data_IF_169469867231
#
_entry.id   IF_169469867231
#
_cell.length_a   1.000
_cell.length_b   1.000
_cell.length_c   1.000
_cell.angle_alpha   90.00
_cell.angle_beta   90.00
_cell.angle_gamma   90.00
#
_symmetry.space_group_name_H-M   'P 1'
#
loop_
_entity.id
_entity.type
_entity.pdbx_description
1 polymer ?
#
# COMPACT_ATOMS: atom_id res chain seq x y z
N UNK A 1 47.63 -6.02 -43.10
CA UNK A 1 46.51 -6.42 -41.24
C UNK A 1 46.71 -5.31 -40.36
N UNK A 2 46.50 -3.90 -40.67
CA UNK A 2 46.13 -2.90 -39.60
C UNK A 2 44.87 -2.75 -39.93
N UNK A 3 43.70 -2.29 -38.81
CA UNK A 3 42.64 -1.69 -39.03
C UNK A 3 41.45 -2.86 -38.54
N UNK A 4 42.17 -4.09 -38.00
CA UNK A 4 40.76 -4.98 -37.16
C UNK A 4 40.68 -4.89 -35.63
N UNK A 5 41.97 -3.80 -34.79
CA UNK A 5 41.69 -3.91 -33.64
C UNK A 5 40.91 -2.83 -33.13
N UNK A 6 40.21 -2.04 -33.68
CA UNK A 6 39.82 -1.13 -33.28
C UNK A 6 38.11 -1.12 -32.75
N UNK A 7 37.87 -2.21 -33.44
CA UNK A 7 36.07 -2.55 -33.59
C UNK A 7 35.48 -3.27 -31.88
N UNK A 8 36.49 -4.08 -30.88
CA UNK A 8 36.38 -4.66 -30.10
C UNK A 8 36.40 -3.95 -28.68
N UNK A 9 36.70 -2.47 -28.72
CA UNK A 9 36.57 -2.00 -27.77
C UNK A 9 35.51 -0.98 -27.34
N UNK A 10 34.40 -1.01 -28.19
CA UNK A 10 33.06 -0.23 -27.55
C UNK A 10 31.39 -1.17 -27.46
N UNK A 11 32.15 -2.56 -26.94
CA UNK A 11 30.73 -3.39 -26.07
C UNK A 11 30.82 -3.33 -24.88
N UNK A 12 31.52 -2.66 -24.34
CA UNK A 12 31.84 -2.91 -22.74
C UNK A 12 31.26 -1.48 -21.91
N UNK A 13 30.35 -0.92 -22.68
CA UNK A 13 29.66 0.02 -21.74
C UNK A 13 28.42 -1.25 -21.04
N UNK A 14 29.01 -1.87 -20.08
CA UNK A 14 27.73 -2.61 -19.46
C UNK A 14 27.38 -1.16 -18.47
N UNK A 15 25.87 -1.28 -19.01
CA UNK A 15 25.19 -0.20 -17.70
C UNK A 15 25.03 -0.52 -16.29
N UNK A 16 25.98 -0.36 -15.82
CA UNK A 16 25.97 0.02 -14.53
C UNK A 16 24.93 1.12 -13.90
N UNK A 17 24.06 0.39 -14.01
CA UNK A 17 22.36 1.14 -12.97
C UNK A 17 23.26 0.69 -11.74
N UNK A 18 23.68 1.71 -11.18
CA UNK A 18 23.89 1.68 -9.35
C UNK A 18 22.49 1.69 -8.88
N UNK A 19 22.10 0.31 -8.64
CA UNK A 19 20.63 0.44 -8.57
C UNK A 19 20.92 0.51 -6.89
N UNK A 20 19.59 1.45 -6.63
CA UNK A 20 19.95 2.31 -4.88
C UNK A 20 19.27 1.18 -4.19
N UNK A 21 19.97 0.39 -3.12
CA UNK A 21 19.31 0.14 -2.28
C UNK A 21 18.88 1.09 -1.39
N UNK A 22 17.65 0.72 -0.54
CA UNK A 22 16.56 1.38 0.73
C UNK A 22 17.59 1.06 1.82
N UNK A 23 18.45 2.03 2.21
CA UNK A 23 19.26 2.06 3.83
C UNK A 23 18.00 2.52 4.52
N UNK A 24 18.49 2.02 6.26
CA UNK A 24 17.09 2.85 7.23
C UNK A 24 17.57 4.21 7.35
N UNK A 25 18.92 5.12 6.55
CA UNK A 25 19.20 6.42 6.92
C UNK A 25 17.79 6.72 5.71
N UNK A 26 17.70 6.66 4.66
CA UNK A 26 17.32 6.79 3.45
C UNK A 26 15.77 6.74 3.65
N UNK A 27 15.45 5.59 4.25
CA UNK A 27 14.08 5.07 5.01
C UNK A 27 13.87 6.28 6.26
N UNK A 28 14.32 7.27 7.17
CA UNK A 28 14.11 7.82 8.07
C UNK A 28 14.17 9.45 7.01
N UNK A 29 14.55 9.14 6.18
CA UNK A 29 14.48 11.03 5.48
C UNK A 29 13.20 10.96 4.73
N UNK A 30 12.97 9.77 3.41
CA UNK A 30 11.82 9.41 3.24
C UNK A 30 10.13 9.47 4.04
N UNK A 31 10.31 9.53 5.56
CA UNK A 31 9.34 9.33 6.38
C UNK A 31 9.56 10.83 6.85
N UNK A 32 10.30 11.71 6.82
CA UNK A 32 10.02 12.89 6.95
C UNK A 32 9.83 13.80 5.91
N UNK A 33 9.84 13.43 5.12
CA UNK A 33 9.31 14.55 3.61
C UNK A 33 8.06 13.85 3.18
N UNK A 34 7.78 12.40 3.38
CA UNK A 34 6.14 12.26 3.99
C UNK A 34 5.30 12.87 4.68
N UNK A 35 5.61 12.87 6.13
CA UNK A 35 5.31 13.21 6.84
C UNK A 35 4.48 15.15 6.71
N UNK A 36 6.02 15.87 5.75
CA UNK A 36 5.76 17.07 6.19
C UNK A 36 4.61 17.22 4.77
N UNK A 37 4.96 16.52 4.21
CA UNK A 37 4.04 16.34 2.39
C UNK A 37 2.45 16.11 2.80
N UNK A 38 2.50 14.88 3.90
CA UNK A 38 1.02 15.11 4.34
C UNK A 38 0.09 15.87 5.40
N UNK A 39 1.04 16.57 5.85
CA UNK A 39 0.58 17.72 6.83
C UNK A 39 0.09 19.03 5.89
N UNK A 40 0.91 18.81 4.56
CA UNK A 40 0.35 19.96 3.80
C UNK A 40 -1.05 19.56 3.00
N UNK A 41 -1.27 18.43 2.56
CA UNK A 41 -2.25 17.70 1.96
C UNK A 41 -3.58 18.24 3.07
N UNK A 42 -3.31 17.42 4.29
CA UNK A 42 -4.38 17.79 5.28
C UNK A 42 -4.88 18.97 5.62
N UNK A 43 -3.66 19.84 5.49
CA UNK A 43 -4.42 21.31 5.20
C UNK A 43 -4.83 21.88 3.92
N UNK A 44 -4.66 21.28 2.61
CA UNK A 44 -5.32 21.76 1.49
C UNK A 44 -6.59 21.03 1.88
N UNK A 45 -7.08 20.77 2.47
CA UNK A 45 -8.48 19.34 2.45
C UNK A 45 -9.33 20.50 3.85
N UNK A 46 -8.63 20.96 4.25
CA UNK A 46 -9.02 21.81 5.66
C UNK A 46 -9.36 23.29 5.35
N UNK A 47 -9.31 24.01 4.61
CA UNK A 47 -9.14 25.30 3.75
C UNK A 47 -10.23 25.15 3.13
N UNK A 48 -11.12 24.07 2.79
CA UNK A 48 -11.95 23.86 1.76
C UNK A 48 -13.53 24.14 2.86
N UNK A 49 -13.44 23.07 3.65
CA UNK A 49 -14.73 22.88 4.62
C UNK A 49 -14.29 22.96 6.30
N UNK A 50 -15.09 23.14 7.04
CA UNK A 50 -15.21 23.52 8.30
C UNK A 50 -16.29 22.86 9.52
N UNK A 51 -17.11 21.77 9.08
CA UNK A 51 -17.52 20.36 9.61
C UNK A 51 -16.80 19.49 10.61
N UNK A 52 -17.18 19.08 11.38
CA UNK A 52 -17.34 18.08 12.50
C UNK A 52 -17.37 16.65 11.29
N UNK A 53 -18.28 16.42 10.81
CA UNK A 53 -18.37 14.65 10.12
C UNK A 53 -17.33 15.18 9.08
N UNK A 54 -16.73 16.48 8.36
CA UNK A 54 -15.63 16.71 7.44
C UNK A 54 -14.06 16.02 8.43
N UNK A 55 -14.28 16.28 9.42
CA UNK A 55 -12.52 16.04 10.08
C UNK A 55 -12.30 14.55 10.11
N UNK A 56 -13.13 13.49 10.11
CA UNK A 56 -13.33 11.82 10.22
C UNK A 56 -12.55 11.99 8.64
N UNK A 57 -13.50 12.35 7.76
CA UNK A 57 -12.87 12.53 6.26
C UNK A 57 -11.75 13.00 5.94
N UNK A 58 -11.37 13.81 6.48
CA UNK A 58 -9.66 14.53 6.11
C UNK A 58 -9.08 13.94 6.70
N UNK A 59 -9.50 12.92 8.51
CA UNK A 59 -8.39 12.03 8.57
C UNK A 59 -7.99 11.01 7.64
N UNK A 60 -9.14 10.06 7.22
CA UNK A 60 -9.39 9.10 6.71
C UNK A 60 -8.35 9.30 4.80
N UNK A 61 -8.27 10.20 4.51
CA UNK A 61 -7.92 11.01 3.14
C UNK A 61 -6.05 11.13 3.74
N UNK A 62 -6.17 11.65 4.83
CA UNK A 62 -5.00 12.55 5.12
C UNK A 62 -3.90 11.13 5.78
N UNK A 63 -4.59 10.08 6.43
CA UNK A 63 -3.81 8.56 6.64
C UNK A 63 -3.65 7.64 5.65
N UNK A 64 -4.44 7.77 4.87
CA UNK A 64 -4.36 6.79 3.69
C UNK A 64 -3.06 7.45 2.72
N UNK A 65 -3.55 8.73 2.58
CA UNK A 65 -2.38 9.43 1.60
C UNK A 65 -0.95 9.36 1.92
N UNK A 66 -0.81 9.23 3.24
CA UNK A 66 0.46 9.49 4.47
C UNK A 66 1.11 7.82 3.64
N UNK A 67 0.35 6.39 3.95
CA UNK A 67 1.14 5.19 3.94
C UNK A 67 1.02 4.99 2.14
N UNK A 68 0.29 5.76 1.14
CA UNK A 68 0.62 5.40 -0.07
C UNK A 68 1.91 5.95 -0.76
N UNK A 69 1.71 7.27 -0.43
CA UNK A 69 2.96 8.24 -0.34
C UNK A 69 4.12 7.81 0.04
N UNK A 70 4.17 7.14 1.27
CA UNK A 70 5.41 6.42 1.64
C UNK A 70 5.66 5.31 0.90
N UNK A 71 4.89 4.03 0.53
CA UNK A 71 5.14 3.12 -0.64
C UNK A 71 5.63 3.43 -2.05
N UNK A 72 5.00 4.78 -2.54
CA UNK A 72 5.28 5.35 -3.62
C UNK A 72 7.06 5.78 -3.55
N UNK A 73 7.44 6.57 -2.70
CA UNK A 73 8.73 6.88 -2.21
C UNK A 73 9.58 5.36 -2.32
N UNK A 74 9.34 4.30 -1.51
CA UNK A 74 9.96 3.49 -1.53
C UNK A 74 10.22 2.33 -2.86
N UNK A 75 9.58 2.88 -3.71
CA UNK A 75 9.11 2.37 -4.98
C UNK A 75 10.43 2.77 -6.14
N UNK A 76 10.29 3.97 -5.84
CA UNK A 76 11.21 5.20 -6.78
C UNK A 76 12.60 4.64 -6.32
N UNK A 77 12.50 4.76 -5.00
CA UNK A 77 14.49 4.41 -4.58
C UNK A 77 14.55 3.32 -4.68
N UNK A 78 13.89 2.12 -5.06
CA UNK A 78 14.23 0.48 -4.91
C UNK A 78 13.31 -0.11 -5.71
N UNK A 79 13.45 0.34 -7.15
CA UNK A 79 12.94 0.27 -8.41
C UNK A 79 12.76 -1.53 -9.09
N UNK A 80 13.67 -2.21 -8.04
CA UNK A 80 13.49 -3.79 -8.49
C UNK A 80 12.49 -4.50 -8.28
N UNK A 81 12.11 -5.73 -8.46
CA UNK A 81 10.93 -6.52 -8.33
C UNK A 81 10.90 -6.76 -6.92
N UNK A 82 11.74 -7.07 -6.23
CA UNK A 82 12.05 -7.26 -4.93
C UNK A 82 11.82 -6.10 -4.04
N UNK A 83 12.54 -4.94 -4.50
CA UNK A 83 11.90 -3.78 -3.52
C UNK A 83 10.16 -3.43 -3.67
N UNK A 84 9.99 -3.23 -5.10
CA UNK A 84 8.48 -3.04 -4.94
C UNK A 84 7.75 -3.95 -4.36
N UNK A 85 8.39 -5.70 -4.71
CA UNK A 85 7.56 -6.32 -3.62
C UNK A 85 7.28 -6.21 -2.04
N UNK A 86 8.42 -5.93 -1.75
CA UNK A 86 8.44 -5.44 -0.31
C UNK A 86 7.63 -3.83 -0.06
N UNK A 87 7.80 -3.15 -0.81
CA UNK A 87 7.13 -1.88 -0.70
C UNK A 87 5.60 -1.94 -0.52
N UNK A 88 4.79 -2.91 -1.02
CA UNK A 88 3.90 -3.31 -1.49
C UNK A 88 3.26 -4.68 -0.23
N UNK A 89 4.10 -4.98 0.41
CA UNK A 89 3.40 -6.28 1.69
C UNK A 89 3.82 -5.23 2.49
N UNK A 90 4.72 -4.27 2.51
CA UNK A 90 4.59 -3.32 4.11
C UNK A 90 3.41 -2.43 3.47
N UNK A 91 3.20 -1.89 2.49
CA UNK A 91 1.91 -1.18 2.51
C UNK A 91 0.15 -1.93 3.01
N UNK A 92 0.17 -3.05 2.64
CA UNK A 92 -0.80 -4.00 3.06
C UNK A 92 -1.06 -4.01 4.62
N UNK A 93 0.70 -4.36 5.06
CA UNK A 93 0.88 -4.04 6.74
C UNK A 93 -0.37 -2.92 7.30
N UNK A 94 0.20 -1.82 6.78
CA UNK A 94 0.14 -0.11 6.62
C UNK A 94 -1.30 -0.10 6.31
N UNK A 95 -2.10 -1.04 5.59
CA UNK A 95 -3.37 -1.29 5.51
C UNK A 95 -3.88 -1.63 6.36
N UNK A 96 -3.73 -2.26 6.66
CA UNK A 96 -4.42 -3.65 7.64
C UNK A 96 -4.45 -2.86 8.82
N UNK A 97 -3.24 -1.82 9.57
CA UNK A 97 -3.60 -0.83 11.01
C UNK A 97 -4.51 0.54 10.44
N UNK A 98 -4.77 0.89 9.07
CA UNK A 98 -5.56 1.15 8.81
C UNK A 98 -6.75 1.16 9.21
N UNK A 99 -7.19 -0.18 8.84
CA UNK A 99 -8.49 -0.92 8.69
C UNK A 99 -9.06 -1.29 10.11
N UNK A 100 -8.03 -1.61 11.15
CA UNK A 100 -8.37 -1.82 12.45
C UNK A 100 -8.39 -0.49 13.20
N UNK A 101 -7.88 0.59 12.89
CA UNK A 101 -7.83 2.20 13.60
C UNK A 101 -9.53 2.46 13.36
N UNK A 102 -9.69 2.25 11.73
CA UNK A 102 -11.54 2.91 11.48
C UNK A 102 -12.73 1.53 12.24
N UNK A 103 -11.77 0.40 11.87
CA UNK A 103 -13.13 -0.83 13.01
C UNK A 103 -13.50 -0.19 14.49
N UNK A 104 -12.19 0.27 14.85
CA UNK A 104 -12.47 0.18 16.26
C UNK A 104 -13.21 1.65 16.22
N UNK A 105 -13.04 2.80 15.03
CA UNK A 105 -14.09 3.36 15.40
C UNK A 105 -15.60 3.29 15.01
N UNK A 106 -15.45 2.42 13.98
CA UNK A 106 -17.01 1.53 13.83
C UNK A 106 -17.81 1.51 14.89
N UNK A 107 -17.00 0.47 15.44
CA UNK A 107 -17.11 -0.60 16.65
C UNK A 107 -17.96 0.32 17.95
N UNK A 108 -17.60 1.45 17.99
CA UNK A 108 -17.39 2.30 19.37
C UNK A 108 -18.96 3.45 18.71
N UNK A 109 -18.98 3.06 17.59
CA UNK A 109 -20.61 3.86 16.69
C UNK A 109 -21.82 2.93 17.37
N UNK A 110 -21.36 1.77 17.59
CA UNK A 110 -22.66 0.81 17.31
C UNK A 110 -23.34 0.53 18.68
N UNK A 111 -24.20 0.22 19.05
CA UNK A 111 -25.43 -0.12 19.87
C UNK A 111 -24.61 -1.95 20.34
N UNK A 112 -24.47 -2.17 21.85
CA UNK A 112 -23.91 -3.37 22.06
C UNK A 112 -24.46 -4.60 21.13
N UNK A 113 -25.65 -4.80 20.85
CA UNK A 113 -26.53 -5.74 20.00
C UNK A 113 -25.74 -5.74 18.46
N UNK A 114 -25.63 -4.98 18.11
CA UNK A 114 -25.27 -5.04 17.05
C UNK A 114 -23.61 -4.70 16.57
N UNK A 115 -22.96 -4.33 17.76
CA UNK A 115 -21.49 -4.53 17.77
C UNK A 115 -20.68 -6.29 17.10
N UNK A 116 -21.83 -6.95 18.05
CA UNK A 116 -21.13 -8.46 17.89
C UNK A 116 -22.07 -8.94 16.70
N UNK A 117 -22.81 -8.65 15.44
CA UNK A 117 -23.04 -8.06 14.26
C UNK A 117 -21.75 -7.83 13.73
N UNK A 118 -21.19 -6.98 13.96
CA UNK A 118 -19.93 -6.51 12.97
C UNK A 118 -18.91 -6.88 13.49
N UNK A 119 -18.47 -7.54 14.49
CA UNK A 119 -17.43 -8.80 14.48
C UNK A 119 -17.42 -10.14 14.19
N UNK A 120 -18.79 -10.70 13.86
CA UNK A 120 -19.09 -11.85 13.47
C UNK A 120 -18.88 -10.93 11.44
N UNK A 121 -18.75 -10.55 11.01
CA UNK A 121 -19.14 -9.88 9.77
C UNK A 121 -17.61 -9.70 9.35
N UNK A 122 -16.13 -9.13 10.46
CA UNK A 122 -14.80 -8.82 9.86
C UNK A 122 -14.28 -10.38 10.18
N UNK A 123 -14.65 -11.35 11.61
CA UNK A 123 -14.31 -12.77 11.60
C UNK A 123 -14.22 -13.35 10.16
N UNK A 124 -15.82 -13.33 9.18
CA UNK A 124 -16.02 -14.15 7.69
C UNK A 124 -14.84 -13.07 7.18
N UNK A 125 -15.06 -11.95 7.07
CA UNK A 125 -13.99 -11.25 6.29
C UNK A 125 -12.54 -11.67 6.32
N UNK A 126 -12.06 -12.56 7.19
CA UNK A 126 -10.70 -12.32 7.86
C UNK A 126 -10.71 -14.02 7.01
N UNK A 127 -11.60 -14.90 7.17
CA UNK A 127 -11.69 -16.10 6.57
C UNK A 127 -11.66 -15.79 5.33
N UNK A 128 -12.39 -14.97 4.29
CA UNK A 128 -12.33 -14.93 3.35
C UNK A 128 -10.95 -14.59 2.78
N UNK A 129 -10.42 -13.58 3.42
CA UNK A 129 -9.03 -13.36 3.29
C UNK A 129 -8.46 -13.89 2.80
N UNK A 130 -8.28 -14.79 4.02
CA UNK A 130 -7.02 -15.93 3.78
C UNK A 130 -6.89 -17.15 2.82
N UNK A 131 -7.98 -17.59 2.64
CA UNK A 131 -8.51 -18.17 1.63
C UNK A 131 -8.08 -17.84 0.27
N UNK A 132 -8.58 -16.49 0.23
CA UNK A 132 -8.17 -15.70 -1.27
C UNK A 132 -6.98 -15.64 -1.32
N UNK A 133 -6.10 -15.61 -0.47
CA UNK A 133 -4.71 -15.38 -0.90
C UNK A 133 -4.17 -16.78 -1.35
N UNK A 134 -4.72 -18.02 -0.92
CA UNK A 134 -4.57 -18.86 -0.75
C UNK A 134 -4.54 -19.14 -2.55
N UNK A 135 -5.84 -19.11 -2.87
CA UNK A 135 -5.82 -19.04 -4.00
C UNK A 135 -5.24 -17.99 -5.19
N UNK A 136 -4.92 -16.20 -4.83
CA UNK A 136 -4.20 -15.70 -5.42
C UNK A 136 -2.62 -16.50 -5.57
N UNK A 137 -2.25 -16.93 -4.85
CA UNK A 137 -0.92 -18.18 -4.66
C UNK A 137 -0.54 -19.41 -5.35
N UNK A 138 -2.37 -19.66 -5.55
CA UNK A 138 -2.48 -20.84 -6.40
C UNK A 138 -2.55 -20.13 -8.20
N UNK A 139 -2.62 -19.32 -8.60
CA UNK A 139 -3.03 -18.97 -9.56
C UNK A 139 -1.90 -18.13 -10.19
N UNK A 140 -0.86 -17.69 -9.10
CA UNK A 140 0.35 -16.81 -9.29
C UNK A 140 1.33 -17.90 -10.16
N UNK A 141 1.03 -19.47 -9.55
CA UNK A 141 1.88 -20.32 -10.16
C UNK A 141 2.50 -20.42 -11.43
N UNK A 142 3.58 -20.17 -12.30
CA UNK A 142 4.13 -20.93 -13.61
C UNK A 142 2.99 -21.14 -14.48
N UNK A 143 2.63 -22.44 -14.57
CA UNK A 143 1.42 -23.22 -15.43
C UNK A 143 0.07 -22.22 -15.37
N UNK A 144 -0.18 -21.25 -14.50
CA UNK A 144 -1.41 -20.53 -14.72
C UNK A 144 -1.12 -18.76 -15.06
N UNK A 145 0.00 -18.42 -14.91
CA UNK A 145 0.28 -17.25 -14.49
C UNK A 145 1.20 -16.72 -15.87
N UNK A 146 1.83 -18.00 -16.67
CA UNK A 146 3.19 -17.73 -17.19
C UNK A 146 4.43 -17.49 -16.52
N UNK A 147 4.21 -17.41 -15.37
CA UNK A 147 5.47 -17.13 -14.69
C UNK A 147 6.29 -15.70 -14.66
N UNK A 148 7.55 -15.86 -14.30
CA UNK A 148 8.37 -14.75 -13.92
C UNK A 148 8.26 -13.60 -12.57
N UNK A 149 9.47 -13.06 -12.46
CA UNK A 149 9.80 -12.11 -11.23
C UNK A 149 8.39 -11.12 -11.13
N UNK A 150 7.95 -10.73 -11.94
CA UNK A 150 6.57 -9.75 -11.99
C UNK A 150 5.86 -10.26 -11.29
N UNK A 151 5.36 -11.66 -11.37
CA UNK A 151 3.99 -12.30 -10.78
C UNK A 151 4.09 -12.47 -9.01
N UNK A 152 5.44 -11.66 -8.75
CA UNK A 152 5.38 -11.48 -6.72
C UNK A 152 5.14 -10.25 -6.87
N UNK A 153 5.07 -9.29 -7.70
CA UNK A 153 4.58 -7.58 -7.40
C UNK A 153 3.18 -8.06 -7.50
N UNK A 154 2.57 -8.94 -8.62
CA UNK A 154 1.13 -8.59 -9.23
C UNK A 154 0.09 -10.06 -8.13
N UNK A 155 0.95 -10.90 -7.14
CA UNK A 155 0.50 -11.60 -6.14
C UNK A 155 0.33 -10.25 -4.74
N UNK A 156 1.51 -9.62 -4.58
CA UNK A 156 1.58 -8.59 -3.69
C UNK A 156 0.40 -7.64 -3.48
N UNK A 157 0.25 -7.24 -4.68
CA UNK A 157 -0.61 -5.97 -5.09
C UNK A 157 -2.72 -6.14 -4.83
N UNK A 158 -2.31 -7.82 -5.38
CA UNK A 158 -3.25 -8.40 -5.14
C UNK A 158 -3.98 -8.90 -4.04
N UNK A 159 -3.19 -9.17 -2.71
CA UNK A 159 -3.14 -9.32 -1.68
C UNK A 159 -3.69 -7.89 -0.47
N UNK A 160 -2.79 -6.97 -1.18
CA UNK A 160 -2.70 -5.65 -0.74
C UNK A 160 -4.24 -5.50 -0.94
N UNK A 161 -4.48 -5.26 -2.68
CA UNK A 161 -5.80 -4.77 -2.56
C UNK A 161 -7.14 -5.40 -1.76
N UNK A 162 -7.09 -6.60 -1.23
CA UNK A 162 -7.93 -7.28 -0.31
C UNK A 162 -8.44 -5.91 0.87
N UNK A 163 -7.18 -5.72 1.35
CA UNK A 163 -6.75 -5.33 3.02
C UNK A 163 -7.22 -3.50 2.57
N UNK A 164 -7.15 -3.05 1.31
CA UNK A 164 -7.48 -1.91 0.95
C UNK A 164 -8.98 -1.96 0.94
N UNK A 165 -9.40 -2.69 0.02
CA UNK A 165 -11.24 -2.73 0.06
C UNK A 165 -12.15 -3.07 1.07
N UNK A 166 -11.29 -3.56 2.16
CA UNK A 166 -12.13 -3.95 3.10
C UNK A 166 -12.02 -2.43 3.97
N UNK A 167 -10.83 -2.00 4.22
CA UNK A 167 -10.74 -0.64 4.80
C UNK A 167 -11.30 0.44 4.44
N UNK A 168 -12.02 0.81 2.82
CA UNK A 168 -12.74 1.26 1.95
C UNK A 168 -14.79 0.99 2.68
N UNK A 169 -14.91 -0.39 2.63
CA UNK A 169 -16.09 -0.51 3.16
C UNK A 169 -16.28 -0.39 4.37
N UNK A 170 -15.40 0.07 5.42
CA UNK A 170 -15.03 0.41 6.80
C UNK A 170 -15.75 1.68 6.51
N UNK A 171 -14.68 2.08 5.68
CA UNK A 171 -15.16 3.57 5.85
C UNK A 171 -16.84 4.13 5.41
N UNK A 172 -16.97 3.22 3.90
CA UNK A 172 -18.55 3.51 3.88
C UNK A 172 -19.68 3.23 4.86
N UNK A 173 -19.21 2.47 5.82
CA UNK A 173 -20.05 2.26 6.82
C UNK A 173 -20.32 3.46 8.01
N UNK A 174 -18.62 3.66 8.23
CA UNK A 174 -18.71 5.58 8.54
C UNK A 174 -19.29 6.22 8.11
N UNK A 175 -19.48 6.62 6.82
CA UNK A 175 -20.17 7.39 6.12
C UNK A 175 -21.46 7.51 6.76
N UNK A 176 -22.14 6.22 7.12
CA UNK A 176 -23.83 6.16 7.26
C UNK A 176 -23.79 7.24 8.34
N UNK A 177 -22.53 7.45 9.41
CA UNK A 177 -22.97 7.86 10.69
C UNK A 177 -22.35 9.25 10.61
N UNK A 178 -22.83 10.13 9.40
CA UNK A 178 -22.06 11.20 9.03
C UNK A 178 -23.20 11.89 8.58
N UNK A 179 -23.70 13.39 9.24
CA UNK A 179 -24.58 13.70 9.10
C UNK A 179 -25.00 15.06 8.06
#
# INVERSE_FOLDING_TARGET
MKNRLLLLLLLLVTFAHAQTELTNSKLAEIKVQVDKQTVKFRDSLTKVNDGADLKLDIEFKTDLYRVEKLADKKVAIDYTTSGMTNAIVELNKDYDKLLNKYYAILIKKLVPKDQEKLKVAQRNWIKFRDSEIQLIGIVSKTEYSGGGSIQSNIMAGRISDLTKNRLYSIKEHLNQFLD
#
